data_IF_368703337467
#
_entry.id   IF_368703337467
#
_cell.length_a   1.000
_cell.length_b   1.000
_cell.length_c   1.000
_cell.angle_alpha   90.00
_cell.angle_beta   90.00
_cell.angle_gamma   90.00
#
_symmetry.space_group_name_H-M   'P 1'
#
loop_
_entity.id
_entity.type
_entity.pdbx_description
1 polymer ?
#
# COMPACT_ATOMS: atom_id res chain seq x y z
N UNK A 1 -32.64 8.75 -14.86
CA UNK A 1 -31.66 8.72 -14.16
C UNK A 1 -30.86 7.82 -13.96
N UNK A 2 -29.53 7.39 -14.14
CA UNK A 2 -28.91 6.36 -14.21
C UNK A 2 -28.15 6.77 -13.07
N UNK A 3 -28.84 5.45 -12.21
CA UNK A 3 -28.43 5.08 -10.90
C UNK A 3 -27.04 4.85 -10.62
N UNK A 4 -25.88 5.20 -10.44
CA UNK A 4 -24.33 5.04 -10.55
C UNK A 4 -24.04 3.95 -9.42
N UNK A 5 -24.42 3.00 -8.83
CA UNK A 5 -24.65 1.94 -7.80
C UNK A 5 -22.87 2.70 -7.75
N UNK A 6 -22.36 3.70 -6.28
CA UNK A 6 -21.19 3.39 -6.53
C UNK A 6 -20.25 2.56 -5.55
N UNK A 7 -19.57 1.37 -6.51
CA UNK A 7 -19.08 0.52 -5.89
C UNK A 7 -17.81 0.35 -4.89
N UNK A 8 -18.01 0.83 -3.52
CA UNK A 8 -16.90 1.23 -3.13
C UNK A 8 -15.47 0.22 -3.01
N UNK A 9 -15.87 -1.18 -3.95
CA UNK A 9 -14.63 -1.34 -4.33
C UNK A 9 -13.71 -1.02 -5.15
N UNK A 10 -13.79 0.20 -6.73
CA UNK A 10 -14.07 0.89 -6.89
C UNK A 10 -12.48 1.89 -6.40
N UNK A 11 -13.25 2.46 -5.69
CA UNK A 11 -12.91 3.96 -5.22
C UNK A 11 -11.71 3.75 -4.85
N UNK A 12 -11.17 3.14 -3.74
CA UNK A 12 -9.97 3.00 -3.02
C UNK A 12 -8.90 1.92 -4.42
N UNK A 13 -9.13 1.46 -5.16
CA UNK A 13 -8.21 0.83 -6.29
C UNK A 13 -7.46 2.12 -7.19
N UNK A 14 -9.01 2.94 -7.57
CA UNK A 14 -8.96 4.08 -8.42
C UNK A 14 -7.82 5.22 -7.85
N UNK A 15 -8.12 5.53 -6.32
CA UNK A 15 -6.90 6.57 -5.40
C UNK A 15 -5.78 5.78 -4.88
N UNK A 16 -5.57 4.74 -5.19
CA UNK A 16 -4.12 4.37 -5.31
C UNK A 16 -3.77 4.20 -6.37
N UNK A 17 -4.25 3.80 -7.70
CA UNK A 17 -3.64 3.87 -8.85
C UNK A 17 -3.07 5.96 -9.40
N UNK A 18 -3.99 6.33 -8.89
CA UNK A 18 -4.11 7.85 -9.36
C UNK A 18 -2.54 8.50 -8.39
N UNK A 19 -2.58 7.72 -7.08
CA UNK A 19 -1.49 8.37 -5.86
C UNK A 19 -0.08 7.53 -6.46
N UNK A 20 -0.53 6.27 -6.80
CA UNK A 20 1.22 5.74 -7.53
C UNK A 20 1.39 6.51 -8.93
N UNK A 21 0.42 7.22 -9.70
CA UNK A 21 0.54 7.78 -10.99
C UNK A 21 0.91 9.53 -10.63
N UNK A 22 0.52 10.10 -9.12
CA UNK A 22 1.03 11.37 -9.47
C UNK A 22 2.76 11.24 -8.11
N UNK A 23 2.97 10.54 -8.04
CA UNK A 23 4.35 10.69 -6.85
C UNK A 23 5.38 9.54 -7.64
N UNK A 24 4.92 8.92 -8.46
CA UNK A 24 5.96 8.27 -9.81
C UNK A 24 6.29 8.23 -11.27
N UNK A 25 4.81 8.96 -11.77
CA UNK A 25 4.92 9.29 -13.13
C UNK A 25 4.84 8.25 -13.97
N UNK A 26 4.50 7.31 -13.44
CA UNK A 26 4.84 5.56 -14.01
C UNK A 26 3.99 4.72 -13.47
N UNK A 27 3.54 3.36 -13.97
CA UNK A 27 3.22 2.42 -13.48
C UNK A 27 4.13 1.54 -12.22
N UNK A 28 3.30 1.53 -11.34
CA UNK A 28 4.10 0.60 -10.37
C UNK A 28 4.57 -0.60 -10.57
N UNK A 29 4.23 -1.64 -11.65
CA UNK A 29 4.57 -2.47 -12.30
C UNK A 29 6.06 -2.40 -13.04
N UNK A 30 5.74 -1.07 -13.85
CA UNK A 30 7.31 -0.58 -14.96
C UNK A 30 8.34 0.05 -13.62
N UNK A 31 8.02 0.57 -12.85
CA UNK A 31 8.93 0.87 -11.69
C UNK A 31 9.30 -0.33 -11.04
N UNK A 32 9.32 -1.04 -10.59
CA UNK A 32 9.46 -2.71 -10.01
C UNK A 32 10.34 -3.66 -11.10
N UNK A 33 9.76 -3.39 -12.47
CA UNK A 33 10.43 -4.36 -13.31
C UNK A 33 11.83 -3.37 -13.87
N UNK A 34 12.01 -1.80 -13.82
CA UNK A 34 12.77 -1.00 -14.14
C UNK A 34 13.95 -1.36 -13.03
N UNK A 35 13.96 -1.51 -12.05
CA UNK A 35 14.46 -1.17 -10.45
C UNK A 35 15.00 -2.39 -10.27
N UNK A 36 14.14 -3.70 -10.62
CA UNK A 36 14.68 -5.02 -10.24
C UNK A 36 15.84 -5.55 -11.00
N UNK A 37 15.53 -4.85 -12.61
CA UNK A 37 16.34 -5.51 -13.61
C UNK A 37 16.74 -6.88 -13.86
N UNK A 38 16.17 -7.97 -13.75
CA UNK A 38 15.98 -9.47 -13.31
C UNK A 38 16.40 -10.34 -14.85
N UNK A 39 16.92 -11.08 -14.79
CA UNK A 39 17.56 -12.11 -16.02
C UNK A 39 16.05 -12.68 -16.35
N UNK A 40 16.58 -13.49 -17.81
CA UNK A 40 15.30 -14.03 -18.55
C UNK A 40 14.79 -15.31 -18.29
N UNK A 41 16.23 -15.50 -16.93
CA UNK A 41 15.81 -16.59 -15.96
C UNK A 41 15.21 -16.61 -14.43
N UNK A 42 15.31 -15.48 -13.80
CA UNK A 42 14.77 -15.10 -12.87
C UNK A 42 13.21 -14.49 -12.88
N UNK A 43 12.81 -13.41 -13.49
CA UNK A 43 12.07 -12.91 -14.23
C UNK A 43 10.59 -13.70 -13.84
N UNK A 44 10.38 -15.00 -14.98
CA UNK A 44 9.36 -15.67 -15.07
C UNK A 44 8.90 -16.34 -13.36
N UNK A 45 9.47 -16.59 -12.74
CA UNK A 45 9.27 -16.90 -11.20
C UNK A 45 9.16 -16.17 -10.46
N UNK A 46 9.92 -14.54 -10.33
CA UNK A 46 9.72 -13.45 -9.64
C UNK A 46 8.65 -13.05 -9.90
N UNK A 47 7.87 -12.93 -11.38
CA UNK A 47 6.36 -12.07 -11.13
C UNK A 47 5.41 -12.97 -11.05
N UNK A 48 4.93 -14.81 -10.76
CA UNK A 48 4.35 -15.66 -10.38
C UNK A 48 4.63 -15.05 -8.56
N UNK A 49 5.16 -15.15 -8.33
CA UNK A 49 5.46 -14.62 -6.47
C UNK A 49 4.62 -12.76 -6.51
N UNK A 50 4.99 -11.77 -7.51
CA UNK A 50 5.09 -10.71 -7.37
C UNK A 50 3.60 -10.93 -7.61
N UNK A 51 2.68 -11.41 -8.44
CA UNK A 51 1.38 -10.94 -8.58
C UNK A 51 0.03 -12.21 -7.42
N UNK A 52 0.47 -12.78 -6.73
CA UNK A 52 0.45 -13.51 -5.50
C UNK A 52 0.88 -12.23 -4.27
N UNK A 53 1.60 -11.21 -4.38
CA UNK A 53 2.02 -10.58 -3.39
C UNK A 53 1.02 -9.63 -3.31
N UNK A 54 1.28 -8.90 -4.68
CA UNK A 54 0.33 -7.86 -4.89
C UNK A 54 -1.18 -7.98 -4.87
N UNK A 55 -2.04 -8.86 -5.13
CA UNK A 55 -3.06 -9.48 -4.42
C UNK A 55 -3.50 -9.31 -3.01
N UNK A 56 -2.48 -9.50 -2.48
CA UNK A 56 -2.92 -9.67 -0.73
C UNK A 56 -2.56 -8.20 -0.43
N UNK A 57 -1.30 -7.01 -1.20
CA UNK A 57 -1.08 -6.48 -0.81
C UNK A 57 -1.92 -5.01 -0.87
N UNK A 58 -2.93 -4.94 -2.01
CA UNK A 58 -4.19 -4.58 -2.41
C UNK A 58 -5.58 -4.17 -1.32
N UNK A 59 -5.19 -5.76 -0.62
CA UNK A 59 -6.22 -5.60 0.10
C UNK A 59 -5.84 -4.68 1.62
N UNK A 60 -4.74 -4.65 1.87
CA UNK A 60 -4.16 -4.18 2.86
C UNK A 60 -3.44 -2.24 2.73
N UNK A 61 -3.55 -2.15 1.36
CA UNK A 61 -3.65 -0.70 1.07
C UNK A 61 -5.06 -0.02 1.18
N UNK A 62 -5.80 -0.92 0.43
CA UNK A 62 -7.42 -0.43 0.58
C UNK A 62 -7.36 -0.24 1.78
N UNK A 63 -7.27 -1.14 3.21
CA UNK A 63 -8.35 -0.76 4.05
C UNK A 63 -7.01 0.63 5.27
N UNK A 64 -5.88 1.04 4.86
CA UNK A 64 -5.10 1.76 4.94
C UNK A 64 -5.75 3.11 4.89
N UNK A 65 -6.03 3.24 3.04
CA UNK A 65 -7.03 4.66 2.39
C UNK A 65 -8.39 4.62 3.40
N UNK A 66 -9.08 3.45 3.27
CA UNK A 66 -10.31 3.65 3.95
C UNK A 66 -10.18 4.32 5.59
N UNK A 67 -9.35 3.55 6.36
CA UNK A 67 -8.92 4.13 7.92
C UNK A 67 -8.69 5.89 7.70
N UNK A 68 -7.85 5.92 6.50
CA UNK A 68 -7.11 7.55 6.32
C UNK A 68 -8.49 8.44 6.00
N UNK A 69 -9.38 8.06 4.76
CA UNK A 69 -10.58 8.79 4.68
C UNK A 69 -11.34 8.82 5.80
N UNK A 70 -11.56 7.54 6.45
CA UNK A 70 -12.80 8.10 7.65
C UNK A 70 -12.14 9.05 8.64
N UNK A 71 -11.09 8.87 9.05
CA UNK A 71 -10.23 10.02 10.07
C UNK A 71 -10.45 11.64 9.75
N UNK A 72 -10.18 11.68 8.35
CA UNK A 72 -10.22 13.22 7.32
C UNK A 72 -11.92 13.69 7.69
N UNK A 73 -12.63 12.91 6.67
CA UNK A 73 -13.80 13.01 6.55
C UNK A 73 -14.74 13.02 7.96
N UNK A 74 -14.18 13.18 9.13
CA UNK A 74 -15.20 13.09 10.38
C UNK A 74 -14.27 13.78 11.48
N UNK A 75 -12.86 14.32 11.23
CA UNK A 75 -11.85 14.56 12.27
C UNK A 75 -12.43 15.45 13.42
N UNK A 76 -13.28 16.74 13.13
CA UNK A 76 -13.83 17.37 13.82
C UNK A 76 -15.13 16.71 15.16
N UNK A 77 -15.62 15.11 14.63
CA UNK A 77 -16.67 14.76 15.08
C UNK A 77 -16.62 13.48 15.90
N UNK A 78 -14.78 13.24 15.75
CA UNK A 78 -14.59 11.66 16.27
C UNK A 78 -14.39 11.39 18.14
N UNK A 79 -15.07 10.88 18.26
CA UNK A 79 -15.22 10.52 20.26
C UNK A 79 -13.91 9.71 20.50
N UNK A 80 -13.76 9.62 21.10
CA UNK A 80 -12.67 9.18 22.37
C UNK A 80 -12.72 7.22 21.95
N UNK A 81 -13.44 6.83 21.95
CA UNK A 81 -14.11 5.51 21.49
C UNK A 81 -13.86 5.32 19.94
N UNK A 82 -14.09 5.88 19.23
CA UNK A 82 -13.59 6.01 17.58
C UNK A 82 -12.32 6.29 17.32
N UNK A 83 -11.51 7.08 18.23
CA UNK A 83 -10.06 7.25 17.90
C UNK A 83 -9.44 6.20 18.05
N UNK A 84 -9.83 5.86 19.63
CA UNK A 84 -9.46 4.67 20.23
C UNK A 84 -9.22 3.19 18.72
N UNK A 85 -10.76 3.36 18.36
CA UNK A 85 -10.73 2.17 17.48
C UNK A 85 -10.31 2.43 16.07
N UNK A 86 -9.55 3.40 15.26
CA UNK A 86 -9.28 4.19 14.06
C UNK A 86 -7.64 3.83 14.56
N UNK A 87 -7.57 3.89 15.90
CA UNK A 87 -5.79 3.94 16.08
C UNK A 87 -5.78 2.48 15.99
N UNK A 88 -6.32 1.60 16.60
CA UNK A 88 -6.27 -0.41 16.80
C UNK A 88 -6.08 -0.62 15.42
N UNK A 89 -7.10 -0.19 14.74
CA UNK A 89 -7.26 -0.78 12.89
C UNK A 89 -6.07 -0.06 12.40
N UNK A 90 -5.67 1.05 12.58
CA UNK A 90 -4.10 1.53 11.71
C UNK A 90 -3.13 0.65 12.22
N UNK A 91 -2.85 0.47 13.72
CA UNK A 91 -2.15 -0.40 14.50
C UNK A 91 -1.85 -1.87 13.40
N UNK A 92 -3.31 -2.91 13.81
CA UNK A 92 -3.53 -3.94 13.00
C UNK A 92 -3.16 -4.08 11.07
N UNK A 93 -3.67 -2.77 10.84
CA UNK A 93 -3.27 -2.78 9.24
C UNK A 93 -1.80 -2.34 9.19
N UNK A 94 -0.90 -1.92 9.61
CA UNK A 94 0.52 -2.03 9.89
C UNK A 94 1.20 -3.30 10.25
N UNK A 95 0.99 -4.17 10.89
CA UNK A 95 1.02 -5.36 11.32
C UNK A 95 0.58 -6.81 10.28
N UNK A 96 -0.56 -6.02 9.34
CA UNK A 96 -0.47 -7.10 8.26
C UNK A 96 0.52 -7.19 7.26
N UNK A 97 0.71 -5.15 6.82
CA UNK A 97 2.01 -5.36 5.81
C UNK A 97 3.21 -5.88 6.55
N UNK A 98 3.53 -5.80 7.13
CA UNK A 98 4.41 -6.02 8.07
C UNK A 98 5.16 -8.05 7.70
N UNK A 99 3.79 -8.47 8.06
CA UNK A 99 4.03 -10.02 8.19
C UNK A 99 3.73 -10.72 6.42
N UNK A 100 2.78 -9.85 5.87
CA UNK A 100 3.11 -9.98 4.57
C UNK A 100 4.37 -9.68 3.93
N UNK A 101 5.10 -8.83 4.00
CA UNK A 101 6.77 -8.89 4.02
C UNK A 101 7.42 -9.46 4.32
N UNK A 102 7.46 -10.07 5.80
CA UNK A 102 8.33 -11.45 6.13
C UNK A 102 7.69 -12.95 5.20
N UNK A 103 6.59 -12.92 4.61
CA UNK A 103 5.63 -13.82 4.31
C UNK A 103 7.21 -14.21 2.92
N UNK A 104 6.51 -12.64 2.08
CA UNK A 104 6.82 -12.70 0.49
C UNK A 104 8.50 -12.72 0.40
N UNK A 105 9.14 -12.09 1.25
CA UNK A 105 11.12 -12.22 1.31
C UNK A 105 10.99 -13.82 1.25
N UNK A 106 10.42 -14.68 2.47
CA UNK A 106 10.50 -16.02 1.79
C UNK A 106 10.44 -16.44 0.65
N UNK A 107 8.81 -15.74 -0.05
CA UNK A 107 8.77 -16.57 -1.52
C UNK A 107 9.99 -15.76 -2.55
N UNK A 108 10.11 -15.00 -2.94
CA UNK A 108 11.17 -13.93 -3.64
C UNK A 108 12.16 -15.10 -3.77
N UNK A 109 12.94 -15.13 -2.28
CA UNK A 109 14.23 -15.41 -2.14
C UNK A 109 14.16 -17.27 -2.66
N UNK A 110 13.32 -18.02 -2.93
CA UNK A 110 13.07 -19.16 -3.71
C UNK A 110 12.42 -19.24 -5.07
N UNK A 111 11.78 -18.11 -5.27
CA UNK A 111 12.07 -17.62 -6.66
C UNK A 111 13.50 -16.87 -7.66
N UNK A 112 13.88 -16.69 -6.62
CA UNK A 112 15.34 -15.71 -7.63
C UNK A 112 16.54 -15.78 -6.56
N UNK A 113 16.78 -15.49 -5.49
CA UNK A 113 18.23 -14.88 -4.71
C UNK A 113 17.50 -13.91 -3.41
N UNK A 114 18.47 -14.09 -2.58
CA UNK A 114 18.60 -13.41 -1.34
C UNK A 114 18.45 -12.18 -1.44
N UNK A 115 19.51 -11.33 -2.54
CA UNK A 115 20.00 -9.92 -2.88
C UNK A 115 18.64 -9.75 -3.98
N UNK A 116 17.85 -10.14 -4.49
CA UNK A 116 16.86 -10.36 -5.58
C UNK A 116 15.75 -9.59 -4.32
N UNK A 117 15.18 -10.89 -3.41
CA UNK A 117 14.55 -10.66 -2.73
C UNK A 117 14.35 -8.99 -1.51
N UNK A 118 15.46 -9.07 -1.25
CA UNK A 118 16.06 -7.81 -0.86
C UNK A 118 15.75 -6.81 -1.31
N UNK A 119 16.10 -6.48 -2.66
CA UNK A 119 16.01 -5.37 -3.61
C UNK A 119 14.56 -5.38 -3.46
N UNK A 120 13.97 -6.42 -3.69
CA UNK A 120 12.61 -6.21 -4.04
C UNK A 120 11.87 -5.44 -2.68
N UNK A 121 12.13 -5.56 -1.54
CA UNK A 121 11.44 -5.22 -0.09
C UNK A 121 11.97 -3.84 -0.07
N UNK A 122 12.92 -3.29 -0.69
CA UNK A 122 13.50 -1.93 -0.66
C UNK A 122 12.69 -1.03 -1.62
N UNK A 123 12.46 -1.62 -2.41
CA UNK A 123 11.32 -0.56 -4.09
C UNK A 123 10.02 -0.54 -2.77
N UNK A 124 9.61 -1.86 -2.70
CA UNK A 124 8.05 -1.54 -1.96
C UNK A 124 8.27 -0.79 -0.64
N UNK A 125 9.28 -0.81 0.31
CA UNK A 125 9.17 -0.12 1.35
C UNK A 125 9.22 1.75 0.52
N UNK A 126 9.98 1.61 0.01
CA UNK A 126 9.64 3.21 -0.69
C UNK A 126 8.45 3.75 -1.11
N UNK A 127 8.65 3.27 -2.24
CA UNK A 127 7.06 3.04 -2.80
C UNK A 127 5.61 3.47 -1.56
N UNK A 128 6.00 2.31 -0.67
CA UNK A 128 4.83 2.43 0.20
C UNK A 128 5.15 3.66 1.39
N UNK A 129 6.38 4.03 1.73
CA UNK A 129 6.65 5.05 2.80
C UNK A 129 6.70 6.76 1.46
N UNK A 130 6.79 6.77 0.52
CA UNK A 130 5.96 7.86 -0.31
C UNK A 130 4.70 7.45 -0.25
N UNK A 131 3.71 7.07 -0.68
CA UNK A 131 2.55 7.12 -1.02
C UNK A 131 2.17 7.04 0.82
N UNK A 132 2.59 6.70 1.70
CA UNK A 132 2.11 6.70 3.20
C UNK A 132 2.70 8.36 3.77
N UNK A 133 3.30 8.87 3.36
CA UNK A 133 3.74 10.24 3.47
C UNK A 133 2.82 11.33 2.57
N UNK A 134 2.72 11.15 1.65
CA UNK A 134 1.54 11.84 0.83
C UNK A 134 0.15 11.54 1.63
N UNK A 135 -0.03 10.38 2.21
CA UNK A 135 -1.67 10.00 2.93
C UNK A 135 -1.53 11.00 4.14
N UNK A 136 -0.32 11.20 4.83
CA UNK A 136 -0.03 11.89 5.79
C UNK A 136 0.22 13.42 5.80
N UNK A 137 0.14 14.05 4.53
CA UNK A 137 0.53 15.39 4.63
C UNK A 137 -0.82 16.33 4.32
N UNK A 138 -1.63 15.01 4.13
CA UNK A 138 -3.53 15.88 3.77
C UNK A 138 -4.52 15.41 4.93
N UNK A 139 -3.75 14.75 6.54
CA UNK A 139 -4.17 14.52 7.19
C UNK A 139 -3.98 15.68 8.70
N UNK A 140 -5.10 16.25 9.29
CA UNK A 140 -5.25 17.07 10.45
C UNK A 140 -4.27 16.55 11.43
N UNK A 141 -3.49 17.24 12.22
CA UNK A 141 -3.00 16.50 13.67
C UNK A 141 -3.91 16.39 14.81
N UNK A 142 -4.21 15.77 15.86
CA UNK A 142 -4.82 16.14 16.82
C UNK A 142 -4.25 16.49 17.59
N UNK A 143 -5.07 18.11 17.85
CA UNK A 143 -4.60 18.70 19.17
C UNK A 143 -4.01 19.74 18.14
N UNK A 144 -2.52 20.03 18.40
CA UNK A 144 -1.78 21.01 18.13
C UNK A 144 -0.42 20.39 17.27
N UNK A 145 -0.14 20.87 15.61
CA UNK A 145 1.46 20.74 15.43
C UNK A 145 1.28 22.44 15.03
N UNK A 146 2.30 22.52 14.96
CA UNK A 146 3.22 24.11 14.21
C UNK A 146 3.74 23.39 13.03
#
# INVERSE_FOLDING_TARGET
>A
MFSSTFCFAQMSEEQEIQLIQSQFGMEKRELIEKYMNLSETEAPAFWVVYQNYESERQAIAKERIMLASRYVENYDQLGDDEMDGLAKKTIANNLKRSKLHAKYYTKFKKATSATQAAKFLQVDDYIHSTLRLSMQEEMPFIGEME
#
